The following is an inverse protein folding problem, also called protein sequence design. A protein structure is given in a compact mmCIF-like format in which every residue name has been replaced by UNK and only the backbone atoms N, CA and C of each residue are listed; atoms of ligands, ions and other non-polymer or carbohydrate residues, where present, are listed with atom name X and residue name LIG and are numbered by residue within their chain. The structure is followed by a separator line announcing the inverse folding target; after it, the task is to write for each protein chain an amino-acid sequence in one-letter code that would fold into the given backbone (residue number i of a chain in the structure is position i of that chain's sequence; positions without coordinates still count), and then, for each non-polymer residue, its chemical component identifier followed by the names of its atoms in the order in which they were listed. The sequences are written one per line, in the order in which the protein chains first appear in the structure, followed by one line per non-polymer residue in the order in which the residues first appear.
data_IF_334378434544
#
_entry.id   IF_334378434544
#
_cell.length_a   1.000
_cell.length_b   1.000
_cell.length_c   1.000
_cell.angle_alpha   90.00
_cell.angle_beta   90.00
_cell.angle_gamma   90.00
#
_symmetry.space_group_name_H-M   'P 1'
#
loop_
_entity.id
_entity.type
_entity.pdbx_description
1 polymer ?
#
# COMPACT_ATOMS: atom_id res chain seq x y z
N UNK A 1 -3.39 -20.31 -6.42
CA UNK A 1 -4.08 -20.40 -5.92
C UNK A 1 -4.53 -21.67 -5.78
N UNK A 2 -5.45 -22.43 -5.27
CA UNK A 2 -6.43 -23.78 -5.64
C UNK A 2 -7.30 -23.00 -6.24
N UNK A 3 -8.66 -23.80 -7.00
CA UNK A 3 -9.70 -23.62 -7.53
C UNK A 3 -10.27 -22.80 -5.90
N UNK A 4 -11.12 -23.24 -5.37
CA UNK A 4 -12.15 -23.16 -4.24
C UNK A 4 -11.23 -21.60 -3.40
N UNK A 5 -10.17 -21.08 -3.62
CA UNK A 5 -8.86 -20.15 -2.95
C UNK A 5 -9.63 -18.90 -3.91
N UNK A 6 -9.24 -19.45 -5.07
CA UNK A 6 -9.80 -18.13 -6.48
C UNK A 6 -10.94 -18.21 -6.39
N UNK A 7 -11.80 -18.76 -6.27
CA UNK A 7 -13.57 -18.57 -5.96
C UNK A 7 -13.72 -17.39 -5.01
N UNK A 8 -12.67 -18.13 -3.94
CA UNK A 8 -13.28 -17.40 -2.55
C UNK A 8 -12.92 -15.94 -2.80
N UNK A 9 -11.46 -15.47 -3.33
CA UNK A 9 -11.16 -14.44 -3.49
C UNK A 9 -12.10 -13.69 -4.00
N UNK A 10 -12.79 -14.11 -5.28
CA UNK A 10 -13.85 -13.40 -6.26
C UNK A 10 -14.62 -13.40 -5.51
N UNK A 11 -15.71 -13.74 -5.01
CA UNK A 11 -16.83 -13.92 -3.76
C UNK A 11 -16.56 -12.60 -2.48
N UNK A 12 -15.23 -12.27 -2.40
CA UNK A 12 -14.62 -11.84 -1.21
C UNK A 12 -14.84 -10.13 -1.65
N UNK A 13 -14.23 -9.99 -2.77
CA UNK A 13 -13.92 -8.91 -3.57
C UNK A 13 -15.11 -8.31 -4.15
N UNK A 14 -16.24 -8.77 -4.62
CA UNK A 14 -17.70 -8.86 -4.87
C UNK A 14 -18.36 -8.33 -4.04
N UNK A 15 -18.60 -9.09 -2.42
CA UNK A 15 -19.12 -8.27 -1.42
C UNK A 15 -18.34 -6.83 -0.95
N UNK A 16 -17.33 -6.84 -0.90
CA UNK A 16 -16.19 -5.37 -0.12
C UNK A 16 -16.51 -4.55 -1.52
N UNK A 17 -16.78 -5.12 -2.74
CA UNK A 17 -17.15 -3.79 -4.04
C UNK A 17 -18.37 -3.18 -3.45
N UNK A 18 -19.66 -3.63 -3.04
CA UNK A 18 -21.07 -3.24 -2.65
C UNK A 18 -20.91 -2.07 -1.84
N UNK A 19 -19.44 -1.61 -1.05
CA UNK A 19 -19.32 -0.61 -0.53
C UNK A 19 -18.25 0.42 -0.90
N UNK A 20 -18.57 1.52 -0.11
CA UNK A 20 -17.59 2.50 -0.77
C UNK A 20 -15.83 2.49 -0.26
N UNK A 21 -14.98 3.08 -0.61
CA UNK A 21 -13.45 2.91 -0.41
C UNK A 21 -13.31 3.51 0.42
N UNK A 22 -14.17 4.34 1.32
CA UNK A 22 -14.16 4.81 2.58
C UNK A 22 -14.80 5.11 3.56
N UNK A 23 -14.60 4.86 4.91
CA UNK A 23 -15.79 4.79 6.05
C UNK A 23 -15.45 5.97 6.83
N UNK A 24 -16.46 6.34 8.07
CA UNK A 24 -16.01 7.86 8.81
C UNK A 24 -15.49 8.84 7.94
N UNK A 25 -16.02 9.43 6.44
CA UNK A 25 -15.77 10.27 6.16
C UNK A 25 -14.31 10.46 5.65
N UNK A 26 -13.18 9.53 6.39
CA UNK A 26 -12.18 9.41 5.56
C UNK A 26 -10.93 8.37 5.64
N UNK A 27 -11.53 7.32 6.35
CA UNK A 27 -10.94 6.07 6.95
C UNK A 27 -11.35 5.09 5.55
N UNK A 28 -9.66 4.50 5.22
CA UNK A 28 -10.08 3.53 3.76
C UNK A 28 -10.66 2.49 3.88
N UNK A 29 -11.09 1.98 2.87
CA UNK A 29 -11.52 0.37 3.19
C UNK A 29 -10.22 -0.42 2.77
N UNK A 30 -10.20 -1.26 3.94
CA UNK A 30 -8.71 -2.45 3.64
C UNK A 30 -9.18 -3.48 3.09
N UNK A 31 -10.84 -3.75 3.04
CA UNK A 31 -10.79 -5.16 2.88
C UNK A 31 -10.69 -6.22 1.38
N UNK A 32 -10.56 -5.68 0.46
CA UNK A 32 -9.55 -6.33 -0.80
C UNK A 32 -8.50 -6.75 -0.65
N UNK A 33 -7.50 -5.91 0.43
CA UNK A 33 -5.96 -6.03 0.36
C UNK A 33 -6.12 -7.69 1.10
N UNK A 34 -6.96 -7.13 2.73
CA UNK A 34 -6.90 -8.11 3.54
C UNK A 34 -7.46 -9.45 3.05
N UNK A 35 -8.21 -8.96 2.00
CA UNK A 35 -8.80 -10.63 1.94
C UNK A 35 -8.09 -10.75 0.74
N UNK A 36 -7.19 -10.58 -0.25
CA UNK A 36 -6.31 -11.16 -0.98
C UNK A 36 -4.95 -11.88 -0.26
N UNK A 37 -4.84 -10.84 0.79
CA UNK A 37 -3.39 -11.94 2.11
C UNK A 37 -3.76 -12.77 2.73
N UNK A 38 -5.04 -12.75 3.42
CA UNK A 38 -6.03 -14.22 3.87
C UNK A 38 -5.83 -15.49 2.78
N UNK A 39 -6.40 -15.18 1.54
CA UNK A 39 -6.59 -16.46 0.61
C UNK A 39 -5.14 -16.57 0.46
N UNK A 40 -4.16 -16.19 0.37
CA UNK A 40 -2.56 -15.91 -0.49
C UNK A 40 -1.83 -17.12 0.26
N UNK A 41 -2.15 -16.73 1.98
CA UNK A 41 -1.63 -17.04 2.86
C UNK A 41 -2.13 -18.65 3.49
N UNK A 42 -3.38 -19.35 2.47
CA UNK A 42 -4.30 -20.35 2.72
C UNK A 42 -5.16 -19.77 4.06
N UNK A 43 -5.25 -19.00 4.45
CA UNK A 43 -6.48 -18.32 5.46
C UNK A 43 -7.85 -18.32 4.42
N UNK A 44 -7.90 -19.16 3.19
CA UNK A 44 -9.03 -18.46 2.71
C UNK A 44 -10.69 -18.55 3.40
N UNK A 45 -10.45 -19.89 4.38
CA UNK A 45 -11.61 -20.22 5.18
C UNK A 45 -12.08 -19.18 6.06
N UNK A 46 -11.28 -18.36 6.38
CA UNK A 46 -11.72 -17.13 7.17
C UNK A 46 -12.29 -16.04 6.88
N UNK A 47 -12.51 -16.13 5.48
CA UNK A 47 -12.41 -14.83 4.44
C UNK A 47 -13.86 -14.54 4.88
N UNK A 48 -14.75 -15.39 4.64
CA UNK A 48 -16.56 -14.59 4.62
C UNK A 48 -16.92 -14.20 6.12
N UNK A 49 -16.33 -15.00 6.92
CA UNK A 49 -16.63 -14.23 8.38
C UNK A 49 -15.94 -13.13 8.59
N UNK A 50 -14.41 -13.03 8.27
CA UNK A 50 -13.87 -11.55 8.67
C UNK A 50 -14.07 -10.70 7.61
N UNK A 51 -15.19 -10.76 6.41
CA UNK A 51 -16.02 -9.80 5.70
C UNK A 51 -17.33 -9.23 6.54
N UNK A 52 -17.68 -10.45 7.37
CA UNK A 52 -19.15 -10.17 8.51
C UNK A 52 -18.59 -9.25 9.18
N UNK A 53 -17.62 -9.38 10.00
CA UNK A 53 -17.26 -8.45 11.07
C UNK A 53 -16.76 -6.91 10.40
N UNK A 54 -15.70 -7.02 9.43
CA UNK A 54 -15.35 -5.92 8.45
C UNK A 54 -16.26 -4.81 8.14
N UNK A 55 -17.56 -5.71 7.88
CA UNK A 55 -18.10 -5.18 7.30
C UNK A 55 -19.16 -3.86 7.84
N UNK A 56 -19.31 -3.98 9.03
CA UNK A 56 -20.24 -3.52 10.23
C UNK A 56 -19.48 -1.52 10.37
N UNK A 57 -18.29 -2.12 9.96
CA UNK A 57 -17.58 -0.18 9.58
C UNK A 57 -17.89 0.40 8.55
N UNK A 58 -18.02 -0.20 7.56
CA UNK A 58 -18.44 -0.06 5.74
C UNK A 58 -19.78 0.99 5.86
N UNK A 59 -19.54 2.20 4.84
CA UNK A 59 -20.21 2.87 4.23
C UNK A 59 -20.64 2.17 2.69
N UNK A 60 -22.15 2.65 2.79
CA UNK A 60 -22.35 2.69 1.40
C UNK A 60 -21.54 3.60 0.34
N UNK A 61 -21.67 2.92 -1.12
CA UNK A 61 -20.68 4.07 -1.95
C UNK A 61 -21.63 5.28 -2.33
N UNK A 62 -20.57 6.14 -2.35
CA UNK A 62 -20.85 7.42 -2.73
C UNK A 62 -21.37 7.49 -3.55
N UNK A 63 -22.51 8.71 -4.37
CA UNK A 63 -23.42 8.78 -5.40
C UNK A 63 -22.65 9.23 -6.58
N UNK A 64 -22.35 9.27 -7.62
CA UNK A 64 -22.05 9.79 -9.20
C UNK A 64 -22.34 11.61 -8.67
N UNK A 65 -21.04 12.19 -9.11
CA UNK A 65 -21.27 13.91 -9.07
C UNK A 65 -21.13 14.24 -10.12
N UNK A 66 -20.31 13.84 -11.34
CA UNK A 66 -20.65 13.73 -12.66
C UNK A 66 -19.56 13.10 -13.38
N UNK A 67 -19.56 13.03 -14.72
CA UNK A 67 -19.44 11.88 -15.93
C UNK A 67 -17.72 12.35 -15.90
N UNK A 68 -16.46 11.60 -16.00
CA UNK A 68 -15.61 11.63 -16.43
C UNK A 68 -15.28 11.02 -17.58
N UNK A 69 -14.52 12.07 -18.35
CA UNK A 69 -14.17 11.53 -19.74
C UNK A 69 -12.88 11.74 -20.49
N UNK A 70 -12.24 11.06 -21.06
CA UNK A 70 -10.89 11.65 -21.79
C UNK A 70 -10.24 12.75 -22.15
N UNK A 71 -11.22 13.75 -22.24
CA UNK A 71 -11.34 15.12 -22.40
C UNK A 71 -11.28 16.04 -21.24
N UNK A 72 -11.68 15.05 -19.98
CA UNK A 72 -12.01 16.54 -18.89
C UNK A 72 -11.30 15.90 -18.06
N UNK A 73 -10.50 14.62 -17.66
CA UNK A 73 -10.27 14.15 -16.11
C UNK A 73 -9.62 14.85 -15.48
N UNK A 74 -8.48 15.55 -16.60
CA UNK A 74 -7.99 16.55 -15.57
C UNK A 74 -8.62 17.63 -14.31
N UNK A 75 -9.51 17.87 -14.79
CA UNK A 75 -10.33 19.10 -14.05
C UNK A 75 -10.60 17.95 -12.57
N UNK A 76 -11.21 17.06 -12.92
CA UNK A 76 -11.62 16.14 -11.91
C UNK A 76 -10.45 15.49 -10.88
N UNK A 77 -9.81 15.21 -11.45
CA UNK A 77 -8.46 14.43 -10.59
C UNK A 77 -7.98 15.57 -9.36
N UNK A 78 -8.21 14.54 -7.81
CA UNK A 78 -7.68 15.29 -6.59
C UNK A 78 -8.96 15.59 -5.97
N UNK A 79 -10.32 15.63 -6.81
CA UNK A 79 -12.00 15.66 -6.31
C UNK A 79 -11.79 14.62 -5.65
N UNK A 80 -12.41 14.47 -4.37
CA UNK A 80 -13.06 14.05 -3.87
C UNK A 80 -14.57 13.19 -4.38
N UNK A 81 -15.28 14.85 -4.78
CA UNK A 81 -16.63 14.10 -4.80
C UNK A 81 -16.67 12.99 -5.97
N UNK A 82 -15.97 13.21 -7.04
CA UNK A 82 -15.20 11.95 -8.27
C UNK A 82 -15.40 10.72 -7.91
N UNK A 83 -15.28 10.47 -6.44
CA UNK A 83 -14.82 8.57 -5.81
C UNK A 83 -15.11 7.79 -6.47
N UNK A 84 -17.05 8.05 -6.89
CA UNK A 84 -17.64 6.74 -7.66
C UNK A 84 -17.21 7.01 -9.27
N UNK A 85 -17.19 7.81 -9.58
CA UNK A 85 -17.09 8.65 -10.95
C UNK A 85 -15.72 7.94 -11.28
N UNK A 86 -14.67 7.98 -10.73
CA UNK A 86 -13.47 7.78 -11.18
C UNK A 86 -13.44 6.05 -11.14
N UNK A 87 -14.04 5.52 -10.38
CA UNK A 87 -13.99 3.93 -10.36
C UNK A 87 -15.01 3.12 -11.96
N UNK A 88 -15.85 4.11 -12.35
CA UNK A 88 -16.50 3.64 -13.02
C UNK A 88 -15.88 3.99 -14.87
N UNK A 89 -14.66 5.62 -14.41
CA UNK A 89 -14.13 5.55 -15.88
C UNK A 89 -13.36 4.42 -15.83
N UNK A 90 -12.76 4.20 -14.74
CA UNK A 90 -11.38 3.09 -15.00
C UNK A 90 -12.30 1.53 -15.60
N UNK A 91 -13.27 0.90 -14.62
CA UNK A 91 -13.89 0.29 -15.53
C UNK A 91 -14.22 0.33 -16.88
N UNK A 92 -15.02 1.23 -17.27
CA UNK A 92 -15.16 1.68 -18.92
C UNK A 92 -13.87 1.27 -19.42
N UNK A 93 -12.77 1.85 -19.41
CA UNK A 93 -11.12 2.09 -19.66
C UNK A 93 -10.91 0.52 -19.91
N UNK A 94 -11.23 -0.44 -18.82
CA UNK A 94 -10.74 -2.03 -18.69
C UNK A 94 -11.26 -2.84 -19.12
N UNK A 95 -12.49 -2.57 -19.65
CA UNK A 95 -13.25 -3.58 -21.02
C UNK A 95 -13.11 -3.03 -21.93
N UNK A 96 -12.24 -2.28 -22.44
CA UNK A 96 -12.29 -1.65 -23.60
C UNK A 96 -10.68 -1.85 -24.27
N UNK A 97 -9.67 -2.19 -23.10
CA UNK A 97 -8.32 -2.16 -23.42
C UNK A 97 -7.68 -3.38 -22.35
N UNK A 98 -6.24 -3.68 -22.44
CA UNK A 98 -6.05 -4.77 -21.69
C UNK A 98 -5.35 -3.96 -20.71
N UNK A 99 -5.94 -4.95 -19.20
CA UNK A 99 -5.11 -4.26 -17.97
C UNK A 99 -3.93 -3.14 -18.11
N UNK A 100 -2.61 -4.31 -18.70
CA UNK A 100 -1.73 -3.65 -18.95
C UNK A 100 -1.43 -1.91 -19.33
N UNK A 101 -2.19 -1.85 -20.03
CA UNK A 101 -1.96 -0.91 -21.74
C UNK A 101 -2.58 0.35 -20.45
N UNK A 102 -4.06 0.22 -20.03
CA UNK A 102 -4.00 1.27 -19.21
C UNK A 102 -3.47 1.21 -17.62
N UNK A 103 -2.95 0.28 -17.06
CA UNK A 103 -2.52 0.91 -15.80
C UNK A 103 -0.96 1.92 -16.16
N UNK A 104 -0.22 1.15 -17.52
CA UNK A 104 1.57 1.71 -18.30
C UNK A 104 1.18 3.35 -18.13
N UNK A 105 -0.28 3.17 -18.91
CA UNK A 105 -0.62 4.70 -19.41
C UNK A 105 -1.09 5.53 -18.13
N UNK A 106 -1.41 5.24 -16.87
CA UNK A 106 -2.18 6.09 -15.87
C UNK A 106 -1.15 5.94 -14.41
N UNK A 107 -0.11 4.84 -14.73
CA UNK A 107 0.82 4.75 -13.34
C UNK A 107 1.57 5.98 -13.54
N UNK A 108 2.88 7.08 -14.43
CA UNK A 108 3.26 7.88 -14.06
C UNK A 108 2.38 9.05 -13.97
N UNK A 109 1.08 9.11 -14.03
CA UNK A 109 0.36 10.22 -14.04
C UNK A 109 -0.30 10.42 -12.12
N UNK A 110 -0.10 9.03 -11.90
CA UNK A 110 -0.60 9.05 -10.49
C UNK A 110 0.34 8.79 -9.31
N UNK A 111 2.08 8.57 -9.81
CA UNK A 111 3.25 8.92 -8.96
C UNK A 111 3.43 9.66 -8.44
N UNK A 112 3.22 11.11 -8.85
CA UNK A 112 3.07 12.23 -7.87
C UNK A 112 2.32 12.38 -6.88
N UNK A 113 1.09 11.83 -6.73
CA UNK A 113 0.05 11.59 -5.68
C UNK A 113 0.43 10.15 -5.04
N UNK A 114 1.46 9.51 -5.05
CA UNK A 114 1.71 8.46 -4.22
C UNK A 114 1.72 8.08 -2.86
N UNK A 115 1.68 9.44 -1.68
CA UNK A 115 1.14 9.55 -0.70
C UNK A 115 -0.13 9.61 -0.58
N UNK A 116 -1.22 10.24 -1.51
CA UNK A 116 -2.62 10.12 -1.48
C UNK A 116 -3.57 8.69 -0.82
N UNK A 117 -4.25 10.16 0.02
CA UNK A 117 -5.20 8.61 1.06
C UNK A 117 -4.05 7.70 1.82
N UNK A 118 -3.08 8.64 2.50
CA UNK A 118 -2.25 7.94 3.10
C UNK A 118 -1.53 6.30 2.54
N UNK A 119 -1.44 6.86 1.24
CA UNK A 119 -0.92 5.39 0.50
C UNK A 119 -1.85 4.32 0.30
N UNK A 120 -2.48 4.32 0.45
CA UNK A 120 -3.86 3.13 0.78
C UNK A 120 -4.25 3.04 -1.03
N UNK A 121 -4.32 3.38 -2.02
CA UNK A 121 -4.33 3.89 -3.49
C UNK A 121 -3.46 2.87 -4.49
N UNK A 122 -2.25 3.13 -4.06
CA UNK A 122 -1.13 2.30 -4.13
C UNK A 122 -1.04 0.62 -3.88
N UNK A 123 -1.27 0.67 -2.91
CA UNK A 123 -1.43 -0.46 -1.82
C UNK A 123 -2.16 -1.12 -2.43
N UNK A 124 -3.96 -0.67 -2.72
CA UNK A 124 -4.54 -1.23 -3.73
C UNK A 124 -4.70 -2.19 -4.72
N UNK A 125 -4.13 -0.95 -5.27
CA UNK A 125 -3.83 -1.39 -6.46
C UNK A 125 -2.38 -2.36 -6.86
N UNK A 126 -1.43 -2.36 -5.86
CA UNK A 126 -0.27 -3.58 -5.78
C UNK A 126 -0.63 -5.09 -5.91
N UNK A 127 -2.03 -4.79 -4.31
CA UNK A 127 -2.47 -6.08 -4.58
C UNK A 127 -3.67 -6.51 -5.45
N UNK A 128 -4.24 -5.39 -6.36
CA UNK A 128 -4.99 -5.98 -7.57
C UNK A 128 -4.11 -6.47 -8.50
N UNK A 129 -2.80 -5.89 -8.87
CA UNK A 129 -1.71 -6.58 -10.34
C UNK A 129 -1.58 -7.65 -9.63
N UNK A 130 -0.56 -7.80 -8.08
CA UNK A 130 -0.60 -9.08 -7.84
C UNK A 130 -1.30 -10.43 -8.35
N UNK A 131 -2.73 -10.22 -7.65
CA UNK A 131 -3.79 -11.36 -8.23
C UNK A 131 -4.14 -11.48 -10.19
N UNK A 132 -3.90 -10.14 -10.34
CA UNK A 132 -4.07 -10.23 -11.69
C UNK A 132 -2.91 -11.21 -12.73
N UNK A 133 -1.95 -11.11 -12.11
CA UNK A 133 -0.38 -11.70 -12.22
C UNK A 133 -0.22 -12.53 -12.14
N UNK A 134 -0.79 -13.40 -10.99
CA UNK A 134 -0.60 -14.94 -10.59
C UNK A 134 -1.73 -15.46 -10.59
N UNK A 135 -2.89 -15.00 -10.70
CA UNK A 135 -4.42 -16.13 -11.27
C UNK A 135 -4.53 -15.34 -12.39
N UNK A 136 -4.85 -13.84 -13.24
CA UNK A 136 -4.79 -13.86 -14.51
C UNK A 136 -6.39 -12.99 -14.30
N UNK A 137 -7.19 -12.88 -15.12
CA UNK A 137 -8.11 -12.27 -14.85
C UNK A 137 -9.30 -12.46 -14.38
N UNK A 138 -10.21 -12.21 -14.01
CA UNK A 138 -11.52 -11.70 -13.56
C UNK A 138 -12.43 -10.65 -13.32
N UNK A 139 -13.60 -10.61 -14.18
CA UNK A 139 -14.50 -9.92 -13.74
C UNK A 139 -14.54 -8.73 -12.01
N UNK A 140 -14.31 -9.57 -11.11
CA UNK A 140 -14.27 -9.23 -9.66
C UNK A 140 -13.12 -8.86 -9.67
N UNK A 141 -11.26 -8.88 -10.24
CA UNK A 141 -10.41 -8.68 -10.35
C UNK A 141 -10.05 -7.51 -11.34
N UNK A 142 -10.47 -7.45 -12.30
CA UNK A 142 -10.70 -5.98 -12.99
C UNK A 142 -11.67 -5.06 -12.36
N UNK A 143 -12.54 -5.07 -11.84
CA UNK A 143 -13.35 -4.17 -10.89
C UNK A 143 -12.09 -3.48 -9.62
N UNK A 144 -11.37 -4.51 -9.06
CA UNK A 144 -10.91 -4.37 -7.89
C UNK A 144 -9.79 -3.63 -8.65
N UNK A 145 -8.86 -3.41 -9.80
CA UNK A 145 -7.89 -2.51 -10.10
C UNK A 145 -8.84 -1.51 -10.49
N UNK A 146 -9.76 -1.43 -11.15
CA UNK A 146 -10.92 0.06 -11.35
C UNK A 146 -11.10 0.82 -10.04
N UNK A 147 -11.78 0.04 -8.96
CA UNK A 147 -11.70 0.86 -7.96
C UNK A 147 -10.36 1.10 -6.77
N UNK A 148 -9.03 0.28 -7.20
CA UNK A 148 -7.75 1.15 -7.11
C UNK A 148 -7.28 2.22 -7.51
N UNK A 149 -7.45 2.49 -8.84
CA UNK A 149 -6.97 3.28 -9.43
C UNK A 149 -7.74 4.23 -9.19
N UNK A 150 -9.08 4.32 -9.58
CA UNK A 150 -9.95 5.41 -9.08
C UNK A 150 -10.08 5.99 -7.79
N UNK A 151 -9.45 5.23 -6.63
CA UNK A 151 -9.53 5.75 -5.34
C UNK A 151 -8.45 6.97 -5.62
N UNK A 152 -7.30 6.41 -6.26
CA UNK A 152 -6.01 7.13 -6.31
C UNK A 152 -6.05 8.55 -7.19
N UNK A 153 -7.07 8.44 -8.31
CA UNK A 153 -7.09 9.64 -8.84
C UNK A 153 -7.76 10.89 -8.38
N UNK A 154 -9.15 10.10 -7.34
CA UNK A 154 -9.96 10.88 -6.54
C UNK A 154 -9.36 11.36 -5.29
N UNK A 155 -8.44 11.30 -4.97
CA UNK A 155 -7.57 11.37 -4.02
C UNK A 155 -6.40 11.75 -3.79
N UNK A 156 -5.56 12.06 -5.48
CA UNK A 156 -4.31 12.39 -5.88
C UNK A 156 -4.18 13.88 -5.12
N UNK A 157 -3.16 13.58 -4.48
CA UNK A 157 -2.56 14.90 -3.91
C UNK A 157 -1.06 14.70 -3.98
N UNK A 158 -0.20 15.84 -4.33
CA UNK A 158 1.33 15.95 -4.75
C UNK A 158 1.84 16.48 -3.07
N UNK A 159 2.85 15.80 -2.69
CA UNK A 159 3.58 16.98 -1.84
C UNK A 159 4.13 18.24 -2.36
N UNK A 160 4.36 19.10 -1.31
CA UNK A 160 4.44 20.17 -1.57
C UNK A 160 5.96 20.27 -2.86
N UNK A 161 5.52 21.23 -3.38
CA UNK A 161 6.44 21.62 -4.85
C UNK A 161 8.23 21.80 -4.40
N UNK A 162 8.08 21.84 -2.99
CA UNK A 162 9.82 22.79 -2.17
C UNK A 162 10.28 21.65 -1.76
N UNK A 163 10.09 20.23 -1.79
CA UNK A 163 11.17 19.54 -0.77
C UNK A 163 12.18 19.66 -1.33
N UNK A 164 13.42 19.93 -0.51
CA UNK A 164 14.59 20.27 -0.78
C UNK A 164 15.53 18.67 -0.53
N UNK A 165 15.70 18.45 -1.39
CA UNK A 165 17.14 16.69 -1.43
C UNK A 165 17.88 17.10 -0.71
N UNK A 166 18.05 16.72 0.65
CA UNK A 166 19.45 16.30 1.47
C UNK A 166 20.53 15.42 1.15
N UNK A 167 21.54 15.20 1.59
CA UNK A 167 22.56 14.09 0.93
C UNK A 167 21.96 12.84 1.00
N UNK A 168 22.40 11.67 -0.11
CA UNK A 168 21.89 10.37 0.29
C UNK A 168 22.91 9.76 0.98
N UNK A 169 22.02 8.98 2.04
CA UNK A 169 22.59 7.94 2.97
C UNK A 169 22.90 6.86 2.06
N UNK A 170 23.85 6.06 2.34
CA UNK A 170 24.46 5.08 1.32
C UNK A 170 23.68 4.03 1.29
N UNK A 171 22.55 3.55 2.65
CA UNK A 171 22.12 2.31 2.57
C UNK A 171 20.36 3.24 2.83
N UNK A 172 19.22 2.10 2.47
CA UNK A 172 17.65 2.27 2.65
C UNK A 172 17.84 2.72 3.92
N UNK A 173 18.08 1.65 5.13
CA UNK A 173 17.97 2.01 6.34
C UNK A 173 18.08 2.79 7.10
N UNK A 174 19.63 3.56 7.03
CA UNK A 174 20.15 4.84 6.94
C UNK A 174 19.21 6.24 6.25
N UNK A 175 18.90 5.88 5.18
CA UNK A 175 17.84 6.89 4.40
C UNK A 175 16.53 6.90 5.58
N UNK A 176 16.12 5.91 5.80
CA UNK A 176 14.80 5.87 6.53
C UNK A 176 15.03 6.51 7.98
N UNK A 177 16.04 6.45 8.84
CA UNK A 177 17.07 6.91 9.98
C UNK A 177 16.81 8.64 9.63
N UNK A 178 17.25 8.82 8.57
CA UNK A 178 17.81 10.49 8.42
C UNK A 178 16.47 10.98 7.92
N UNK A 179 15.31 10.79 7.69
CA UNK A 179 14.08 11.19 7.47
C UNK A 179 14.11 12.14 8.65
N UNK A 180 13.71 13.62 8.66
CA UNK A 180 13.42 14.10 9.68
C UNK A 180 11.95 14.15 10.01
N UNK A 181 11.57 13.98 11.27
CA UNK A 181 10.07 14.22 11.65
C UNK A 181 9.82 15.71 11.50
N UNK A 182 8.36 15.20 11.17
CA UNK A 182 7.52 16.70 11.11
C UNK A 182 7.40 17.29 12.37
N UNK A 183 7.46 18.90 12.42
CA UNK A 183 7.34 19.53 13.48
C UNK A 183 5.95 19.40 14.41
N UNK A 184 4.86 19.88 13.56
CA UNK A 184 3.39 19.73 14.49
C UNK A 184 2.80 18.30 13.92
N UNK A 185 2.40 17.64 14.47
CA UNK A 185 1.94 16.03 14.99
C UNK A 185 0.73 16.06 15.64
N UNK A 186 0.03 17.41 15.25
CA UNK A 186 -1.45 17.52 15.85
C UNK A 186 -2.47 16.80 15.00
N UNK A 187 -2.42 16.74 14.00
CA UNK A 187 -3.28 16.37 13.07
C UNK A 187 -2.84 15.46 12.12
N UNK A 188 -3.77 14.91 11.35
CA UNK A 188 -4.20 13.75 10.52
C UNK A 188 -2.61 13.65 9.59
N UNK A 189 -2.21 13.03 8.19
CA UNK A 189 -1.57 12.67 7.80
C UNK A 189 -1.41 13.52 6.65
N UNK A 190 -2.53 14.00 6.10
CA UNK A 190 -2.58 15.24 4.75
C UNK A 190 -1.88 16.53 5.39
N UNK A 191 -2.39 17.08 6.81
CA UNK A 191 -1.91 18.48 7.61
C UNK A 191 -0.43 17.83 7.85
N UNK A 192 0.32 16.44 8.20
CA UNK A 192 1.95 16.39 8.62
C UNK A 192 2.56 16.40 7.05
N UNK A 193 2.09 15.52 6.10
CA UNK A 193 2.67 15.66 4.86
C UNK A 193 2.86 16.90 3.99
N UNK A 194 2.07 18.16 4.53
CA UNK A 194 2.10 18.96 3.61
C UNK A 194 2.62 20.04 4.56
N UNK A 195 3.64 19.85 5.32
CA UNK A 195 5.25 20.12 6.31
C UNK A 195 6.24 20.14 6.02
N UNK A 196 6.48 19.06 4.96
CA UNK A 196 7.44 17.83 4.35
C UNK A 196 8.09 18.91 3.56
N UNK A 197 9.38 19.83 3.73
CA UNK A 197 9.66 20.55 2.91
C UNK A 197 11.60 20.01 3.02
N UNK A 198 11.92 18.73 3.26
CA UNK A 198 13.69 17.88 3.37
C UNK A 198 13.02 16.87 3.08
N UNK A 199 13.91 16.11 2.45
CA UNK A 199 13.91 14.75 2.37
C UNK A 199 15.41 14.05 1.91
N UNK A 200 16.23 12.73 2.32
CA UNK A 200 16.70 12.70 1.85
C UNK A 200 17.01 12.11 0.65
N UNK A 201 17.99 12.28 -0.59
CA UNK A 201 17.97 11.73 -1.89
C UNK A 201 18.73 10.43 -2.12
N UNK A 202 17.95 9.86 -1.30
CA UNK A 202 17.94 8.18 -1.60
C UNK A 202 17.88 7.30 -2.81
N UNK A 203 16.61 7.80 -3.40
CA UNK A 203 16.38 6.99 -4.79
C UNK A 203 16.96 7.40 -6.08
N UNK A 204 17.63 9.14 -5.83
CA UNK A 204 18.40 9.48 -6.77
C UNK A 204 19.70 9.31 -7.42
N UNK A 205 20.43 7.97 -6.02
CA UNK A 205 21.69 7.51 -6.64
C UNK A 205 21.72 6.41 -7.21
N UNK A 206 20.75 6.01 -7.91
CA UNK A 206 20.70 4.47 -8.73
C UNK A 206 20.91 4.61 -10.22
N UNK A 207 22.19 3.91 -10.92
CA UNK A 207 22.12 4.06 -12.26
C UNK A 207 20.58 3.59 -12.97
N UNK A 208 20.14 3.92 -14.14
CA UNK A 208 19.05 3.47 -14.95
C UNK A 208 18.93 2.45 -15.70
N UNK A 209 19.08 0.96 -14.66
CA UNK A 209 19.06 -0.30 -14.67
C UNK A 209 17.82 -1.03 -14.33
N UNK A 210 17.17 -1.45 -14.81
CA UNK A 210 15.74 -2.17 -14.04
C UNK A 210 16.05 -3.15 -13.03
N UNK A 211 17.23 -3.97 -13.56
CA UNK A 211 17.11 -4.40 -12.57
C UNK A 211 17.99 -4.04 -10.79
N UNK A 212 18.63 -3.16 -11.13
CA UNK A 212 19.59 -2.47 -10.23
C UNK A 212 18.16 -1.53 -9.39
N UNK A 213 17.34 -0.37 -10.01
CA UNK A 213 16.18 -0.20 -9.75
C UNK A 213 15.39 -1.22 -8.52
N UNK A 214 15.03 -2.66 -9.23
CA UNK A 214 14.35 -3.27 -8.73
C UNK A 214 14.92 -3.87 -7.46
N UNK A 215 16.26 -4.39 -7.14
CA UNK A 215 17.20 -4.71 -6.09
C UNK A 215 17.02 -3.50 -5.09
N UNK A 216 17.35 -1.99 -5.87
CA UNK A 216 17.08 -1.40 -4.97
C UNK A 216 15.86 -0.54 -4.18
N UNK A 217 15.21 -1.28 -4.61
CA UNK A 217 13.38 -0.93 -4.27
C UNK A 217 13.08 -2.38 -3.57
N UNK A 218 14.05 -3.12 -3.57
CA UNK A 218 13.47 -4.36 -2.70
C UNK A 218 14.54 -4.00 -1.71
N UNK A 219 15.72 -3.47 -1.63
CA UNK A 219 16.28 -2.94 -0.42
C UNK A 219 15.81 -1.98 0.56
N UNK A 220 14.70 -1.53 -0.05
CA UNK A 220 14.12 -0.14 0.95
C UNK A 220 12.71 -1.11 1.09
N UNK A 221 11.79 -1.89 0.86
CA UNK A 221 10.99 -2.95 1.84
C UNK A 221 11.37 -3.44 2.36
N UNK A 222 12.96 -3.84 2.62
CA UNK A 222 13.55 -4.94 3.81
C UNK A 222 13.89 -3.76 4.55
N UNK A 223 14.38 -2.26 4.71
CA UNK A 223 14.42 -1.74 5.72
C UNK A 223 13.49 -0.89 6.51
N UNK A 224 12.15 -0.68 5.79
CA UNK A 224 11.03 -0.52 6.31
C UNK A 224 10.60 -1.33 6.97
N UNK A 225 10.69 -2.63 6.58
CA UNK A 225 9.70 -3.39 7.41
C UNK A 225 11.09 -3.74 8.70
N UNK A 226 12.46 -3.52 8.60
CA UNK A 226 13.25 -3.58 9.84
C UNK A 226 13.07 -2.31 10.66
N UNK A 227 12.62 -0.85 9.87
CA UNK A 227 12.38 0.07 10.24
C UNK A 227 11.04 -0.01 11.39
N UNK A 228 9.85 -1.18 10.90
CA UNK A 228 9.04 -1.10 11.54
C UNK A 228 9.41 -2.22 12.92
N UNK A 229 9.82 -2.90 13.01
CA UNK A 229 10.13 -3.96 13.54
C UNK A 229 10.75 -2.94 15.10
N UNK A 230 11.34 -1.96 15.07
CA UNK A 230 12.24 -1.55 16.11
C UNK A 230 11.20 0.21 16.37
N UNK A 231 10.34 0.59 15.21
CA UNK A 231 10.12 2.21 15.74
C UNK A 231 8.13 2.03 15.58
N UNK A 232 7.84 0.74 15.78
CA UNK A 232 5.93 0.90 15.35
C UNK A 232 5.82 1.40 16.63
N UNK A 233 5.96 1.68 17.53
CA UNK A 233 5.53 2.59 18.66
C UNK A 233 5.53 3.83 18.69
N UNK A 234 5.82 4.42 17.86
CA UNK A 234 5.78 5.89 17.42
C UNK A 234 3.65 5.80 16.68
N UNK A 235 3.36 4.98 16.16
CA UNK A 235 2.34 4.65 15.66
C UNK A 235 1.89 3.56 15.08
N UNK A 236 1.81 2.20 15.46
CA UNK A 236 1.73 1.10 14.91
C UNK A 236 1.03 0.65 13.32
N UNK A 237 -0.58 1.70 13.55
CA UNK A 237 -1.45 1.26 12.43
C UNK A 237 -0.44 2.45 11.41
N UNK A 238 0.27 3.58 11.37
CA UNK A 238 0.27 4.81 9.95
C UNK A 238 1.81 4.16 9.74
N UNK A 239 2.55 3.26 10.31
CA UNK A 239 4.09 3.00 10.30
C UNK A 239 3.76 1.73 9.59
N UNK A 240 2.73 0.65 9.47
CA UNK A 240 2.97 -0.06 8.20
C UNK A 240 2.98 0.46 7.13
N UNK A 241 2.09 1.22 6.72
CA UNK A 241 2.03 2.00 4.92
C UNK A 241 3.87 2.58 4.67
N UNK A 242 5.04 2.12 5.43
CA UNK A 242 6.47 2.46 5.04
C UNK A 242 6.64 1.50 4.39
N UNK A 243 6.01 0.23 4.48
CA UNK A 243 6.34 -0.90 4.11
C UNK A 243 5.67 -1.35 3.05
N UNK A 244 4.37 -1.09 2.95
CA UNK A 244 3.47 -2.14 2.30
C UNK A 244 3.30 -1.53 1.08
N UNK A 245 3.77 0.16 1.12
CA UNK A 245 3.73 0.83 -0.59
C UNK A 245 4.62 0.79 -1.29
N UNK A 246 5.62 0.90 -0.61
CA UNK A 246 7.12 0.65 -1.56
C UNK A 246 6.87 -1.11 -2.10
N UNK A 247 6.16 -2.06 -1.37
CA UNK A 247 6.49 -3.29 -1.41
C UNK A 247 5.15 -3.53 -2.33
N UNK A 248 3.90 -2.63 -2.88
CA UNK A 248 2.88 -2.74 -3.78
C UNK A 248 3.58 -2.12 -5.06
N UNK A 249 4.48 -1.05 -4.93
CA UNK A 249 5.07 -1.26 -6.24
C UNK A 249 5.60 -1.91 -6.80
N UNK A 250 6.91 -2.24 -6.04
CA UNK A 250 7.72 -3.71 -5.92
C UNK A 250 7.14 -4.92 -7.25
N UNK A 251 5.91 -4.66 -6.07
CA UNK A 251 5.08 -5.96 -6.90
C UNK A 251 3.93 -6.12 -7.91
N UNK A 252 4.30 -4.51 -8.74
CA UNK A 252 3.84 -3.94 -9.77
C UNK A 252 4.49 -4.26 -10.82
N UNK A 253 6.02 -4.15 -10.73
CA UNK A 253 6.95 -3.76 -11.63
C UNK A 253 6.69 -4.59 -12.83
N UNK A 254 6.68 -6.15 -12.19
CA UNK A 254 6.32 -7.03 -13.22
C UNK A 254 5.27 -6.73 -14.43
N UNK A 255 4.39 -5.71 -14.14
CA UNK A 255 2.76 -5.55 -15.02
C UNK A 255 4.15 -4.36 -16.10
N UNK A 256 4.85 -3.02 -15.63
CA UNK A 256 4.66 -2.24 -15.71
C UNK A 256 6.11 -2.14 -17.03
N UNK A 257 6.39 -1.23 -18.23
CA UNK A 257 7.32 -0.96 -19.11
C UNK A 257 8.49 -0.26 -18.08
N UNK A 258 9.40 -1.20 -18.23
CA UNK A 258 11.03 -0.95 -17.21
C UNK A 258 11.06 0.05 -17.72
N UNK A 259 10.81 1.16 -18.19
CA UNK A 259 11.34 2.47 -18.26
C UNK A 259 10.67 3.72 -17.61
N UNK A 260 9.37 2.83 -16.65
CA UNK A 260 8.58 3.18 -16.01
C UNK A 260 9.25 2.84 -14.42
N UNK A 261 10.32 2.30 -14.30
CA UNK A 261 10.28 1.47 -12.30
C UNK A 261 11.67 2.53 -12.43
N UNK A 262 12.39 3.29 -12.69
CA UNK A 262 13.13 4.54 -11.83
C UNK A 262 12.11 5.58 -11.35
N UNK A 263 11.27 5.77 -12.09
CA UNK A 263 9.81 7.17 -11.39
C UNK A 263 9.34 6.46 -10.53
N UNK A 264 9.33 4.63 -10.46
CA UNK A 264 8.49 3.81 -9.53
C UNK A 264 9.24 3.96 -7.74
N UNK A 265 10.59 3.85 -7.96
CA UNK A 265 11.76 3.73 -7.15
C UNK A 265 11.49 4.92 -6.59
N UNK A 266 11.68 6.24 -7.17
CA UNK A 266 11.12 7.73 -6.72
C UNK A 266 10.15 7.91 -6.01
N UNK A 267 8.63 7.41 -6.32
CA UNK A 267 7.62 7.89 -5.64
C UNK A 267 7.82 6.69 -4.90
N UNK A 268 7.95 5.42 -4.32
CA UNK A 268 8.01 4.51 -3.53
C UNK A 268 8.91 4.76 -2.25
N UNK A 269 10.25 5.58 -2.56
CA UNK A 269 10.83 5.85 -1.58
C UNK A 269 10.03 7.43 -0.64
N UNK A 270 9.50 8.34 -1.51
CA UNK A 270 8.35 9.05 -1.45
C UNK A 270 7.58 8.82 -0.27
N UNK A 271 6.76 7.86 -0.72
CA UNK A 271 6.24 6.87 0.54
C UNK A 271 6.64 6.53 1.78
N UNK A 272 7.62 6.19 1.53
CA UNK A 272 8.43 5.33 3.00
C UNK A 272 8.44 7.12 3.74
N UNK A 273 9.21 7.37 3.53
CA UNK A 273 9.60 8.82 3.85
C UNK A 273 8.15 9.58 4.27
N UNK A 274 7.69 9.87 3.31
CA UNK A 274 6.27 10.32 4.20
C UNK A 274 5.54 10.31 5.02
N UNK A 275 5.49 8.99 5.59
CA UNK A 275 5.23 7.82 6.78
C UNK A 275 5.92 8.27 7.45
N UNK A 276 7.35 7.64 7.19
CA UNK A 276 8.07 7.96 8.77
C UNK A 276 8.45 9.80 8.79
N UNK A 277 8.39 10.66 7.92
CA UNK A 277 8.46 12.02 8.91
C UNK A 277 7.11 12.33 9.62
N UNK A 278 6.19 11.90 8.60
CA UNK A 278 4.68 11.89 9.54
C UNK A 278 4.39 11.20 11.62
N UNK A 279 4.80 9.70 11.22
CA UNK A 279 4.91 9.13 12.24
C UNK A 279 6.28 8.33 13.08
N UNK A 280 7.45 9.12 12.62
CA UNK A 280 8.41 8.15 13.37
C UNK A 280 8.54 8.61 15.04
N UNK A 281 8.50 7.61 15.77
CA UNK A 281 8.20 7.70 17.26
C UNK A 281 9.46 8.99 17.97
N UNK A 282 8.94 9.65 18.37
CA UNK A 282 10.18 10.42 19.33
C UNK A 282 11.37 10.03 20.35
N UNK A 283 10.76 8.38 20.71
CA UNK A 283 12.09 7.97 21.20
C UNK A 283 13.19 7.32 20.25
N UNK A 284 14.22 6.62 20.49
CA UNK A 284 15.24 5.70 19.72
C UNK A 284 14.36 4.27 19.18
N UNK A 285 14.82 3.52 18.88
CA UNK A 285 14.47 2.19 18.10
C UNK A 285 14.55 1.47 19.88
N UNK A 286 13.65 0.83 19.68
CA UNK A 286 13.31 -0.50 20.48
C UNK A 286 13.70 -1.82 20.15
N UNK A 287 14.34 -2.75 20.63
CA UNK A 287 14.97 -4.27 21.00
C UNK A 287 13.56 -4.53 19.91
N UNK A 288 13.71 -5.47 18.57
CA UNK A 288 12.14 -6.39 18.19
C UNK A 288 11.75 -7.49 18.61
N UNK A 289 10.69 -6.96 18.27
CA UNK A 289 9.87 -8.20 19.46
C UNK A 289 10.32 -10.26 19.50
N UNK A 290 9.96 -10.10 20.38
CA UNK A 290 10.29 -12.05 20.39
C UNK A 290 9.09 -12.77 18.97
N UNK A 291 10.03 -13.80 18.38
CA UNK A 291 8.78 -14.34 17.68
C UNK A 291 8.49 -15.45 18.30
N UNK A 292 8.90 -15.94 19.93
CA UNK A 292 8.55 -17.45 20.14
C UNK A 292 9.08 -18.27 19.66
N UNK A 293 9.74 -18.36 18.58
CA UNK A 293 10.33 -19.42 17.70
C UNK A 293 9.09 -19.65 16.50
N UNK A 294 8.16 -18.74 16.26
CA UNK A 294 6.86 -18.71 14.84
C UNK A 294 8.15 -18.84 13.96
N UNK A 295 7.29 -19.82 12.93
CA UNK A 295 7.81 -19.84 11.66
C UNK A 295 6.44 -18.77 10.98
N UNK A 296 7.33 -18.85 9.57
CA UNK A 296 6.59 -17.83 8.64
C UNK A 296 4.84 -17.76 8.46
N UNK A 297 4.26 -19.63 8.47
CA UNK A 297 3.18 -19.15 8.59
C UNK A 297 2.63 -19.39 9.51
N UNK A 298 3.31 -19.85 10.62
CA UNK A 298 2.65 -19.85 12.31
C UNK A 298 2.17 -18.55 12.33
N UNK A 299 3.29 -17.19 12.03
CA UNK A 299 3.12 -15.84 12.08
C UNK A 299 1.96 -15.20 11.58
N UNK A 300 2.03 -15.77 10.17
CA UNK A 300 0.53 -15.39 9.25
C UNK A 300 -0.54 -15.82 10.02
N UNK A 301 -0.58 -17.23 10.10
CA UNK A 301 -1.89 -17.76 11.15
C UNK A 301 -2.39 -16.78 12.14
N UNK A 302 -0.89 -16.30 12.70
CA UNK A 302 -1.40 -15.58 13.89
C UNK A 302 -2.02 -14.05 13.32
N UNK A 303 -1.56 -13.04 12.81
CA UNK A 303 -1.85 -12.20 12.29
C UNK A 303 -3.00 -11.93 11.55
N UNK A 304 -3.49 -13.49 11.08
CA UNK A 304 -5.34 -13.94 10.66
C UNK A 304 -6.12 -14.00 11.50
N UNK A 305 -5.41 -14.61 13.15
CA UNK A 305 -6.68 -14.94 14.36
C UNK A 305 -6.62 -13.86 14.88
N UNK A 306 -5.71 -12.78 14.87
CA UNK A 306 -5.79 -11.11 15.54
C UNK A 306 -6.54 -10.49 14.59
N UNK A 307 -7.18 -10.88 13.22
CA UNK A 307 -8.35 -10.07 12.52
C UNK A 307 -8.12 -8.91 11.67
N UNK A 308 -7.09 -7.53 12.37
CA UNK A 308 -6.48 -6.09 11.95
C UNK A 308 -6.10 -6.29 10.50
N UNK A 309 -6.92 -5.44 9.85
CA UNK A 309 -6.00 -5.29 8.40
C UNK A 309 -5.24 -4.99 8.18
N UNK A 310 -4.36 -4.42 8.98
CA UNK A 310 -3.09 -3.67 9.36
C UNK A 310 -2.42 -4.54 9.19
N UNK A 311 -2.33 -5.24 10.58
CA UNK A 311 -1.28 -6.50 11.02
C UNK A 311 -1.31 -7.52 9.67
N UNK A 312 -2.89 -8.10 9.27
CA UNK A 312 -2.89 -8.75 7.93
C UNK A 312 -1.62 -8.27 7.11
N UNK A 313 -2.19 -7.19 6.54
CA UNK A 313 -1.18 -6.65 5.31
C UNK A 313 0.58 -6.49 5.39
N UNK A 314 0.73 -6.15 6.75
CA UNK A 314 2.03 -5.96 7.16
C UNK A 314 2.53 -7.24 7.64
N UNK A 315 2.25 -8.46 7.87
CA UNK A 315 2.33 -9.99 7.80
C UNK A 315 3.05 -10.41 6.40
N UNK A 316 1.71 -9.82 5.52
CA UNK A 316 1.83 -10.55 3.79
C UNK A 316 3.25 -9.65 3.25
N UNK A 317 3.49 -8.59 3.66
CA UNK A 317 4.65 -7.47 3.03
C UNK A 317 5.92 -8.42 4.11
N UNK A 318 5.78 -8.64 5.26
CA UNK A 318 7.00 -9.50 5.89
C UNK A 318 7.63 -10.47 5.66
N UNK A 319 6.66 -11.13 5.16
CA UNK A 319 6.93 -12.89 4.59
C UNK A 319 7.26 -12.81 3.09
N UNK A 320 7.10 -11.80 2.53
CA UNK A 320 8.11 -11.33 1.15
C UNK A 320 9.39 -11.18 1.39
N UNK A 321 10.01 -10.68 2.66
CA UNK A 321 11.04 -10.38 2.42
C UNK A 321 11.44 -11.84 3.58
N UNK A 322 11.04 -12.09 3.97
CA UNK A 322 11.69 -13.44 4.85
C UNK A 322 12.31 -14.59 3.76
N UNK A 323 11.14 -14.58 2.87
CA UNK A 323 11.46 -15.30 1.62
C UNK A 323 13.06 -14.97 0.89
N UNK A 324 12.91 -13.90 1.25
CA UNK A 324 14.62 -13.39 0.29
C UNK A 324 15.63 -13.19 1.44
N UNK A 325 15.35 -13.12 2.46
CA UNK A 325 16.18 -12.99 3.61
C UNK A 325 15.25 -13.60 5.15
N UNK A 326 15.72 -14.86 5.78
CA UNK A 326 15.09 -15.70 6.81
C UNK A 326 15.91 -15.32 7.72
N UNK A 327 17.00 -14.71 7.86
CA UNK A 327 16.98 -14.23 9.05
C UNK A 327 17.07 -12.43 9.56
N UNK A 328 16.07 -12.01 8.25
CA UNK A 328 16.42 -10.91 8.61
C UNK A 328 15.35 -10.15 9.15
N UNK A 329 14.36 -8.60 9.05
CA UNK A 329 13.81 -8.45 10.49
C UNK A 329 12.03 -9.07 10.47
N UNK A 330 12.17 -9.80 9.21
CA UNK A 330 10.82 -9.90 8.60
C UNK A 330 9.93 -10.59 9.34
N UNK A 331 9.97 -11.39 10.41
CA UNK A 331 9.14 -12.18 11.90
C UNK A 331 8.82 -11.19 13.00
N UNK A 332 10.17 -10.59 13.14
CA UNK A 332 10.01 -9.55 14.54
C UNK A 332 8.81 -8.33 14.05
N UNK A 333 9.12 -8.45 12.92
CA UNK A 333 7.99 -7.14 12.59
C UNK A 333 6.66 -7.54 12.38
N UNK A 334 6.45 -8.53 11.71
CA UNK A 334 4.86 -9.28 12.04
C UNK A 334 4.12 -9.37 13.55
N UNK A 335 5.29 -10.19 14.15
CA UNK A 335 5.28 -9.98 15.67
C UNK A 335 5.06 -8.75 16.35
N UNK A 336 5.74 -7.38 16.41
CA UNK A 336 5.55 -6.47 16.58
C UNK A 336 3.90 -5.81 15.91
N UNK A 337 3.91 -6.25 15.21
CA UNK A 337 2.01 -5.48 14.27
C UNK A 337 1.11 -6.46 15.09
N UNK A 338 1.12 -7.42 15.41
CA UNK A 338 0.37 -8.68 16.03
C UNK A 338 0.20 -7.96 17.78
N UNK A 339 1.72 -7.49 18.13
CA UNK A 339 1.09 -7.07 19.94
C UNK A 339 1.28 -5.34 19.62
N UNK A 340 1.40 -4.77 18.97
CA UNK A 340 0.89 -3.37 19.17
C UNK A 340 -0.31 -2.89 18.22
N UNK A 341 -1.08 -3.69 17.64
CA UNK A 341 -2.02 -2.75 16.64
C UNK A 341 -3.23 -3.82 17.87
N UNK A 342 -4.30 -3.05 18.20
CA UNK A 342 -5.30 -3.44 18.52
C UNK A 342 -6.18 -3.93 17.36
N UNK A 343 -6.83 -5.42 18.40
CA UNK A 343 -7.56 -6.57 17.66
C UNK A 343 -8.78 -5.68 16.89
N UNK A 344 -9.31 -6.02 16.12
CA UNK A 344 -10.52 -5.91 15.40
C UNK A 344 -12.11 -6.71 16.50
#
# INVERSE_FOLDING_TARGET
MNTNESETLDEGLLRLHETGPEFQGWLSNHGPMAVEALVRHGEGDRVHRWIDVYRERLEERPGSYGRITAENWREALGDPRYLADWATYFGELLRERPWREVLAEWWPRMLPGITAGATHPVIRVGHAVRVLLAEGESGPRLAELAHGLGYWAARHQELPASVAALPAPASAGEALRAVQPVDDRSQGINYRLAQISRLPAWADTVPDEPEAVRERLASLVRAAVGYYATHAHGNPVMLVHAATAPNAVLRTLPALPRELWSASLGAAWTASAGVVASYAPAQGPLAPADTGGAGPEEMFARAAAHGDEHAIKLADTALDVVAADPEGPGLSAAARAVELIEPD
#
